data_IF_707875118000
#
_entry.id   IF_707875118000
#
_cell.length_a   1.000
_cell.length_b   1.000
_cell.length_c   1.000
_cell.angle_alpha   90.00
_cell.angle_beta   90.00
_cell.angle_gamma   90.00
#
_symmetry.space_group_name_H-M   'P 1'
#
loop_
_entity.id
_entity.type
_entity.pdbx_description
1 polymer ?
#
# COMPACT_ATOMS: atom_id res chain seq x y z
N UNK A 1 5.02 -2.50 35.40
CA UNK A 1 4.84 -1.23 35.86
C UNK A 1 3.87 -1.04 36.21
N UNK A 2 3.17 -0.86 37.28
CA UNK A 2 1.94 -1.57 37.74
C UNK A 2 0.69 -0.07 37.81
N UNK A 3 1.16 1.11 37.67
CA UNK A 3 0.37 2.30 37.49
C UNK A 3 0.76 3.33 36.62
N UNK A 4 0.69 3.43 35.76
CA UNK A 4 1.11 4.30 34.69
C UNK A 4 0.08 5.56 35.10
N UNK A 5 -0.76 6.06 35.79
CA UNK A 5 -1.29 6.77 35.80
C UNK A 5 -0.85 7.66 37.04
N UNK A 6 -0.19 7.14 37.56
CA UNK A 6 0.46 7.89 39.01
C UNK A 6 1.94 8.02 38.70
N UNK A 7 3.06 7.51 37.56
CA UNK A 7 3.98 7.50 37.07
C UNK A 7 3.85 8.76 35.74
N UNK A 8 2.59 9.23 35.15
CA UNK A 8 2.51 10.09 34.54
C UNK A 8 2.57 11.08 35.26
N UNK A 9 1.55 11.35 36.08
CA UNK A 9 1.78 12.60 37.22
C UNK A 9 3.14 12.49 37.90
N UNK A 10 3.99 11.91 38.37
CA UNK A 10 4.97 11.76 38.88
C UNK A 10 6.25 12.55 38.00
N UNK A 11 6.21 12.16 36.75
CA UNK A 11 6.86 13.02 35.80
C UNK A 11 5.93 14.08 35.10
N UNK A 12 5.00 14.59 36.05
CA UNK A 12 4.17 16.14 35.77
C UNK A 12 3.53 16.26 34.20
N UNK A 13 3.27 14.84 33.92
CA UNK A 13 2.74 15.01 32.51
C UNK A 13 0.85 14.62 32.82
N UNK A 14 0.36 15.74 32.12
CA UNK A 14 -1.54 15.01 32.58
C UNK A 14 -1.54 14.14 31.43
N UNK A 15 -2.66 13.38 32.27
CA UNK A 15 -3.42 12.39 31.27
C UNK A 15 -4.12 12.78 29.69
N UNK A 16 -4.32 13.95 30.02
CA UNK A 16 -4.70 15.15 28.42
C UNK A 16 -3.38 14.96 27.62
N UNK A 17 -2.55 15.90 28.53
CA UNK A 17 -1.69 16.38 27.72
C UNK A 17 -0.80 14.83 26.85
N UNK A 18 -0.83 13.75 27.28
CA UNK A 18 -0.13 12.52 27.27
C UNK A 18 -1.19 11.96 25.69
N UNK A 19 -2.83 12.03 26.05
CA UNK A 19 -3.51 11.38 25.31
C UNK A 19 -3.65 12.24 23.50
N UNK A 20 -3.17 13.55 23.86
CA UNK A 20 -3.15 14.46 22.52
C UNK A 20 -1.57 14.11 22.24
N UNK A 21 -1.25 13.89 22.54
CA UNK A 21 0.23 13.96 22.19
C UNK A 21 0.44 12.40 21.27
N UNK A 22 -0.07 11.63 21.66
CA UNK A 22 -0.49 9.90 20.84
C UNK A 22 -1.58 9.82 20.13
N UNK A 23 -2.80 11.11 19.98
CA UNK A 23 -3.45 11.02 19.77
C UNK A 23 -5.03 10.41 19.60
N UNK A 24 -5.13 9.86 20.87
CA UNK A 24 -5.66 9.27 21.54
C UNK A 24 -7.05 9.39 22.26
N UNK A 25 -8.31 9.43 22.11
CA UNK A 25 -9.31 10.04 22.89
C UNK A 25 -9.28 9.52 24.18
N UNK A 26 -9.51 10.60 24.91
CA UNK A 26 -9.70 10.18 26.63
C UNK A 26 -9.85 8.63 26.85
N UNK A 27 -11.10 8.28 26.99
CA UNK A 27 -11.63 6.60 26.82
C UNK A 27 -10.92 5.44 26.02
N UNK A 28 -10.13 5.96 24.86
CA UNK A 28 -9.47 4.78 24.55
C UNK A 28 -8.50 4.65 25.16
N UNK A 29 -7.52 5.93 25.67
CA UNK A 29 -6.42 5.65 26.35
C UNK A 29 -6.51 5.24 27.64
N UNK A 30 -7.88 4.93 28.53
CA UNK A 30 -8.14 4.40 29.48
C UNK A 30 -8.44 2.77 29.68
N UNK A 31 -8.66 2.47 28.24
CA UNK A 31 -8.84 1.29 27.88
C UNK A 31 -7.81 0.58 27.95
N UNK A 32 -6.63 1.21 27.37
CA UNK A 32 -5.59 1.05 26.50
C UNK A 32 -4.20 0.98 27.57
N UNK A 33 -4.39 1.69 28.50
CA UNK A 33 -3.71 1.72 29.69
C UNK A 33 -4.31 0.69 30.78
N UNK A 34 -5.67 0.20 30.90
CA UNK A 34 -5.87 -0.43 31.53
C UNK A 34 -5.49 -2.00 31.09
N UNK A 35 -5.56 -2.42 29.35
CA UNK A 35 -5.16 -3.32 29.26
C UNK A 35 -3.72 -3.95 29.28
N UNK A 36 -2.29 -2.88 29.42
CA UNK A 36 -1.44 -3.13 29.45
C UNK A 36 -1.17 -3.15 31.04
N UNK A 37 -1.27 -2.98 31.98
CA UNK A 37 -1.12 -2.98 33.35
C UNK A 37 -2.00 -4.21 33.56
N UNK A 38 -2.90 -4.76 32.74
CA UNK A 38 -3.06 -6.03 33.37
C UNK A 38 -2.31 -7.31 32.10
N UNK A 39 -1.51 -6.75 31.78
CA UNK A 39 -0.63 -7.56 30.94
C UNK A 39 -1.47 -8.08 29.44
N UNK A 40 -2.60 -7.43 29.18
CA UNK A 40 -3.15 -7.93 27.65
C UNK A 40 -2.81 -6.75 26.38
N UNK A 41 -2.55 -7.57 25.43
CA UNK A 41 -2.02 -6.52 24.41
C UNK A 41 -3.24 -5.94 23.76
N UNK A 42 -2.75 -4.46 23.76
CA UNK A 42 -3.23 -3.55 23.01
C UNK A 42 -3.95 -3.39 21.45
N UNK A 43 -5.02 -3.80 21.23
CA UNK A 43 -6.10 -4.21 19.92
C UNK A 43 -5.30 -3.59 18.72
N UNK A 44 -3.76 -2.01 19.27
CA UNK A 44 -3.44 -1.58 17.70
C UNK A 44 -2.05 -1.58 18.00
N UNK A 45 -1.17 -2.57 17.07
CA UNK A 45 0.14 -2.72 17.28
C UNK A 45 0.78 -1.77 17.21
N UNK A 46 0.88 -0.35 16.77
CA UNK A 46 1.30 0.76 16.73
C UNK A 46 1.68 1.09 18.15
N UNK A 47 0.13 1.60 18.91
CA UNK A 47 0.10 1.52 20.18
C UNK A 47 0.72 0.72 21.63
N UNK A 48 0.63 -0.37 20.93
CA UNK A 48 1.60 -1.36 21.94
C UNK A 48 3.04 -0.90 21.84
N UNK A 49 3.20 -0.88 20.84
CA UNK A 49 4.59 -0.24 20.89
C UNK A 49 5.19 1.02 21.51
N UNK A 50 4.56 1.91 20.85
CA UNK A 50 4.09 2.97 21.57
C UNK A 50 4.23 2.87 23.56
N UNK A 51 3.60 1.79 24.06
CA UNK A 51 3.34 1.65 25.42
C UNK A 51 4.35 0.75 25.96
N UNK A 52 4.86 0.37 25.31
CA UNK A 52 6.07 -0.69 25.25
C UNK A 52 7.31 0.56 25.56
N UNK A 53 7.50 0.90 24.71
CA UNK A 53 8.45 2.45 24.65
C UNK A 53 8.46 3.12 25.96
N UNK A 54 7.37 3.85 26.42
CA UNK A 54 7.15 4.71 27.24
C UNK A 54 6.92 4.00 28.60
N UNK A 55 6.58 2.64 28.83
CA UNK A 55 6.05 2.20 30.03
C UNK A 55 6.46 0.63 30.57
N UNK A 56 7.62 -0.25 29.13
CA UNK A 56 8.17 -1.42 29.63
C UNK A 56 9.24 -1.04 30.20
N UNK A 57 9.77 0.26 30.89
CA UNK A 57 11.12 0.24 31.62
C UNK A 57 10.49 1.61 32.29
N UNK A 58 10.66 2.40 33.70
CA UNK A 58 10.39 3.15 34.36
C UNK A 58 11.68 4.39 33.54
N UNK A 59 11.48 5.07 32.73
CA UNK A 59 11.83 6.24 31.72
C UNK A 59 11.81 7.41 33.05
N UNK A 60 13.41 8.23 33.46
CA UNK A 60 13.29 9.64 33.54
C UNK A 60 12.60 10.64 33.21
N UNK A 61 12.25 11.33 33.21
CA UNK A 61 11.32 12.98 32.81
C UNK A 61 11.59 13.32 31.77
N UNK A 62 13.59 13.48 31.41
CA UNK A 62 13.96 13.96 30.07
C UNK A 62 13.85 12.70 29.00
N UNK A 63 14.12 11.45 29.12
CA UNK A 63 14.22 10.53 28.49
C UNK A 63 12.73 10.19 28.01
N UNK A 64 11.95 10.19 29.00
CA UNK A 64 10.19 9.79 28.42
C UNK A 64 9.85 11.21 27.90
N UNK A 65 10.31 12.30 27.85
CA UNK A 65 10.26 13.40 27.25
C UNK A 65 10.41 13.36 25.46
N UNK A 66 11.53 13.11 25.69
CA UNK A 66 12.65 12.85 24.12
C UNK A 66 11.79 11.46 23.36
N UNK A 67 11.53 10.43 24.44
CA UNK A 67 10.47 9.04 23.39
C UNK A 67 9.55 9.60 22.89
N UNK A 68 8.49 10.21 23.68
CA UNK A 68 7.10 10.79 23.70
C UNK A 68 7.12 11.55 22.10
N UNK A 69 7.86 12.77 22.16
CA UNK A 69 8.31 13.36 21.17
C UNK A 69 8.98 12.78 19.91
N UNK A 70 9.30 11.67 20.50
CA UNK A 70 9.81 11.01 18.98
C UNK A 70 9.03 10.28 18.04
N UNK A 71 7.92 9.77 19.20
CA UNK A 71 6.66 8.54 18.81
C UNK A 71 5.80 9.16 18.20
N UNK A 72 5.30 10.90 19.09
CA UNK A 72 4.54 11.70 18.22
C UNK A 72 4.90 12.35 16.78
N UNK A 73 6.07 12.35 16.55
CA UNK A 73 6.66 12.63 14.95
C UNK A 73 6.31 11.76 14.48
N UNK A 74 6.35 10.56 14.72
CA UNK A 74 6.35 9.24 13.70
C UNK A 74 4.71 9.02 13.37
N UNK A 75 3.86 9.23 14.58
CA UNK A 75 2.42 9.71 14.46
C UNK A 75 1.92 10.46 13.46
N UNK A 76 2.77 11.98 13.79
CA UNK A 76 2.47 13.01 12.28
C UNK A 76 2.93 12.76 11.34
N UNK A 77 4.03 12.11 10.81
CA UNK A 77 4.25 11.43 9.97
C UNK A 77 3.63 10.61 9.15
N UNK A 78 2.52 9.34 10.21
CA UNK A 78 2.22 8.64 9.30
C UNK A 78 0.35 9.18 8.53
N UNK A 79 0.40 10.11 9.21
CA UNK A 79 -0.76 10.74 8.98
C UNK A 79 -0.96 11.51 8.23
N UNK A 80 0.35 12.39 7.82
CA UNK A 80 0.88 13.33 6.74
C UNK A 80 0.62 12.35 5.19
N UNK A 81 1.01 10.82 5.65
CA UNK A 81 1.73 10.12 4.58
C UNK A 81 -0.07 8.84 4.57
N UNK A 82 -0.74 9.34 5.13
CA UNK A 82 -2.30 8.46 5.20
C UNK A 82 -1.76 7.28 5.13
N UNK A 83 -1.20 6.96 6.34
CA UNK A 83 -0.64 5.35 7.02
C UNK A 83 -0.84 4.97 8.04
N UNK A 84 -1.64 5.52 8.47
CA UNK A 84 -2.25 5.65 10.08
C UNK A 84 -3.21 4.24 10.31
N UNK A 85 -3.50 4.21 9.38
CA UNK A 85 -3.88 2.39 9.28
C UNK A 85 -3.12 1.34 8.78
N UNK A 86 -2.25 1.58 8.44
CA UNK A 86 -1.26 0.61 8.29
C UNK A 86 -0.40 -0.23 9.67
N UNK A 87 -0.02 -1.25 9.58
CA UNK A 87 1.18 -2.05 10.47
C UNK A 87 2.07 -0.79 10.58
N UNK A 88 3.27 -1.08 11.37
CA UNK A 88 4.45 -0.57 11.87
C UNK A 88 5.51 -0.60 10.36
N UNK A 89 5.80 -2.03 9.88
CA UNK A 89 6.34 -2.25 8.52
C UNK A 89 5.82 -1.52 7.41
N UNK A 90 4.24 -1.69 7.14
CA UNK A 90 4.19 -1.32 5.98
C UNK A 90 3.86 0.32 6.29
N UNK A 91 3.96 0.87 6.98
CA UNK A 91 4.13 2.40 7.47
C UNK A 91 5.74 2.69 7.12
N UNK A 92 6.21 2.52 7.30
CA UNK A 92 7.76 2.59 7.54
C UNK A 92 8.53 2.12 5.91
N UNK A 93 7.57 1.16 5.15
CA UNK A 93 7.64 0.77 4.08
C UNK A 93 7.39 1.95 3.27
N UNK A 94 6.79 2.12 3.33
CA UNK A 94 5.40 3.32 2.14
C UNK A 94 6.49 5.27 2.21
N UNK A 95 6.71 4.78 4.02
CA UNK A 95 7.99 5.86 4.12
C UNK A 95 9.10 6.47 3.51
N UNK A 96 9.74 4.97 3.40
CA UNK A 96 11.20 5.13 2.81
C UNK A 96 11.57 4.79 1.27
N UNK A 97 10.04 4.32 0.62
CA UNK A 97 9.75 4.10 -0.84
C UNK A 97 9.54 5.85 -1.13
N UNK A 98 8.68 6.48 -0.67
CA UNK A 98 8.04 7.98 -0.77
C UNK A 98 9.50 8.43 -0.97
N UNK A 99 10.50 8.82 -0.27
CA UNK A 99 11.61 9.19 -0.23
C UNK A 99 13.06 9.15 -0.66
N UNK A 100 12.62 7.67 -1.08
CA UNK A 100 13.37 7.11 -2.82
C UNK A 100 13.53 8.22 -3.93
N UNK A 101 11.52 7.93 -4.21
CA UNK A 101 11.27 8.18 -5.43
C UNK A 101 11.58 9.51 -5.54
N UNK A 102 11.17 10.38 -4.46
CA UNK A 102 11.17 11.97 -4.41
C UNK A 102 12.55 12.34 -4.60
N UNK A 103 14.33 11.52 -3.97
CA UNK A 103 15.26 11.94 -3.78
C UNK A 103 15.86 11.66 -5.60
N UNK A 104 14.99 10.03 -6.29
CA UNK A 104 15.89 10.11 -7.86
C UNK A 104 14.72 11.15 -8.40
N UNK A 105 13.64 11.46 -8.36
CA UNK A 105 13.09 12.37 -9.42
C UNK A 105 13.79 13.69 -9.01
N UNK A 106 14.03 14.11 -7.84
CA UNK A 106 14.61 15.49 -7.98
C UNK A 106 16.51 15.83 -8.20
N UNK A 107 17.19 14.41 -8.44
CA UNK A 107 18.09 14.26 -9.23
C UNK A 107 18.07 14.85 -10.61
N UNK A 108 16.30 14.82 -11.51
CA UNK A 108 16.42 14.89 -13.06
C UNK A 108 16.49 13.90 -13.26
N UNK A 109 16.24 13.79 -15.00
CA UNK A 109 16.28 12.83 -16.19
C UNK A 109 15.80 11.44 -15.26
N UNK A 110 14.58 11.28 -14.17
CA UNK A 110 14.13 10.07 -14.12
C UNK A 110 13.37 9.28 -15.46
N UNK A 111 13.62 8.17 -15.30
CA UNK A 111 12.94 7.21 -16.03
C UNK A 111 11.84 7.29 -15.89
N UNK A 112 10.77 7.58 -16.36
CA UNK A 112 9.32 7.27 -16.20
C UNK A 112 8.84 5.84 -16.74
N UNK A 113 9.82 4.97 -16.99
CA UNK A 113 8.85 3.62 -17.83
C UNK A 113 9.30 2.74 -16.21
N UNK A 114 10.26 3.00 -15.64
CA UNK A 114 10.81 2.60 -14.06
C UNK A 114 9.41 2.64 -13.29
N UNK A 115 8.85 3.79 -13.27
CA UNK A 115 7.78 4.17 -12.72
C UNK A 115 6.48 3.77 -12.98
N UNK A 116 6.22 3.69 -14.11
CA UNK A 116 4.87 3.13 -14.76
C UNK A 116 5.18 1.34 -14.49
N UNK A 117 6.14 1.12 -14.42
CA UNK A 117 6.85 -0.41 -13.97
C UNK A 117 6.26 -0.23 -12.66
N UNK A 118 6.99 0.04 -11.78
CA UNK A 118 6.54 -0.35 -9.99
C UNK A 118 5.24 0.03 -9.83
N UNK A 119 3.95 0.93 -10.69
CA UNK A 119 2.98 1.13 -10.34
C UNK A 119 2.39 0.27 -11.00
N UNK A 120 2.45 -0.70 -11.83
CA UNK A 120 1.87 -1.68 -12.87
C UNK A 120 1.84 -2.91 -11.53
N UNK A 121 3.58 -3.07 -11.06
CA UNK A 121 3.46 -3.80 -10.04
C UNK A 121 2.99 -4.36 -9.08
N UNK A 122 3.03 -3.42 -8.16
CA UNK A 122 2.07 -2.57 -7.22
C UNK A 122 0.66 -3.18 -7.32
N UNK A 123 0.15 -2.51 -8.61
CA UNK A 123 -1.24 -3.03 -8.35
C UNK A 123 -2.11 -4.34 -9.17
N UNK A 124 -0.70 -4.97 -9.36
CA UNK A 124 -1.35 -6.17 -10.38
C UNK A 124 -0.72 -7.39 -9.88
N UNK A 125 0.76 -7.22 -9.10
CA UNK A 125 1.66 -8.84 -8.91
C UNK A 125 0.60 -9.84 -7.70
N UNK A 126 -0.59 -9.49 -7.15
CA UNK A 126 -1.50 -10.16 -6.25
C UNK A 126 -2.41 -11.09 -7.53
N UNK A 127 -2.53 -10.80 -8.91
CA UNK A 127 -3.33 -11.53 -9.51
C UNK A 127 -2.57 -11.83 -10.92
N UNK A 128 -1.42 -11.83 -11.01
CA UNK A 128 -0.22 -12.21 -11.73
C UNK A 128 1.02 -12.68 -10.97
N UNK A 129 1.49 -13.71 -11.02
CA UNK A 129 2.25 -14.88 -10.51
C UNK A 129 3.78 -14.50 -11.03
N UNK A 130 4.00 -13.74 -12.58
CA UNK A 130 4.93 -13.35 -12.67
C UNK A 130 5.46 -12.80 -12.65
N UNK A 131 4.85 -11.01 -12.11
CA UNK A 131 5.41 -10.08 -10.94
C UNK A 131 5.60 -10.34 -9.81
N UNK A 132 5.04 -11.03 -9.14
CA UNK A 132 5.47 -12.05 -7.51
C UNK A 132 6.87 -12.58 -7.71
N UNK A 133 6.77 -13.76 -8.77
CA UNK A 133 8.33 -14.22 -8.81
C UNK A 133 9.40 -13.79 -8.88
N UNK A 134 9.05 -12.47 -9.83
CA UNK A 134 10.18 -11.53 -10.33
C UNK A 134 10.49 -10.49 -9.67
N UNK A 135 9.52 -9.87 -8.77
CA UNK A 135 10.27 -9.02 -7.54
C UNK A 135 10.70 -10.45 -6.40
N UNK A 136 10.19 -11.68 -6.37
CA UNK A 136 10.66 -12.40 -5.01
C UNK A 136 12.57 -12.73 -5.58
N UNK A 137 12.65 -13.07 -6.80
CA UNK A 137 13.99 -13.39 -7.43
C UNK A 137 15.17 -12.10 -7.52
N UNK A 138 14.46 -10.87 -8.15
CA UNK A 138 15.23 -9.74 -7.51
C UNK A 138 15.75 -9.36 -6.23
N UNK A 139 15.00 -9.69 -5.15
CA UNK A 139 14.95 -10.02 -3.39
C UNK A 139 16.17 -11.09 -2.79
N UNK A 140 15.88 -12.25 -3.63
CA UNK A 140 16.53 -12.97 -3.51
C UNK A 140 18.19 -13.38 -3.56
N UNK A 141 18.15 -12.46 -5.02
CA UNK A 141 19.64 -12.26 -4.91
C UNK A 141 20.27 -11.10 -4.51
N UNK A 142 19.66 -10.42 -4.21
CA UNK A 142 19.81 -9.28 -3.12
C UNK A 142 20.34 -9.94 -1.19
N UNK A 143 19.71 -10.78 -0.93
CA UNK A 143 20.20 -11.29 0.19
C UNK A 143 21.67 -11.22 0.25
N UNK A 144 21.65 -10.79 1.87
CA UNK A 144 23.39 -11.28 2.41
C UNK A 144 23.63 -12.45 2.64
N UNK A 145 22.94 -13.42 2.98
CA UNK A 145 22.45 -14.95 3.99
C UNK A 145 22.76 -15.73 2.25
N UNK A 146 23.54 -16.92 2.56
CA UNK A 146 23.27 -17.67 1.66
C UNK A 146 22.36 -19.10 1.65
N UNK A 147 22.02 -19.65 3.22
CA UNK A 147 21.35 -20.38 3.59
C UNK A 147 19.47 -20.72 3.14
N UNK A 148 19.26 -19.56 2.63
CA UNK A 148 18.55 -19.67 2.31
C UNK A 148 17.85 -20.34 0.96
N UNK A 149 17.06 -21.81 1.02
CA UNK A 149 16.87 -21.88 -0.29
C UNK A 149 15.89 -21.74 -0.66
N UNK A 150 15.39 -21.72 -1.89
CA UNK A 150 14.46 -21.34 -3.07
C UNK A 150 13.48 -22.42 -3.02
N UNK A 151 12.15 -21.97 -2.51
CA UNK A 151 10.95 -23.00 -2.50
C UNK A 151 10.75 -23.52 -3.80
N UNK A 152 10.52 -24.96 -3.77
CA UNK A 152 10.20 -25.90 -5.41
C UNK A 152 9.38 -24.99 -5.77
N UNK A 153 8.34 -24.21 -5.66
CA UNK A 153 7.72 -23.31 -6.13
C UNK A 153 8.40 -22.25 -7.07
N UNK A 154 9.46 -21.78 -6.35
CA UNK A 154 10.13 -20.59 -7.09
C UNK A 154 10.84 -20.93 -7.89
N UNK A 155 11.65 -22.26 -7.64
CA UNK A 155 12.98 -23.10 -8.49
C UNK A 155 12.76 -22.76 -10.02
N UNK A 156 11.43 -23.16 -10.98
CA UNK A 156 11.30 -23.21 -12.23
C UNK A 156 11.26 -21.96 -12.67
N UNK A 157 10.83 -20.72 -11.74
CA UNK A 157 11.00 -18.94 -12.40
C UNK A 157 12.36 -18.80 -12.45
N UNK A 158 13.06 -18.87 -11.06
CA UNK A 158 14.32 -18.27 -10.51
C UNK A 158 15.35 -19.08 -11.92
N UNK A 159 15.08 -20.26 -12.04
CA UNK A 159 16.52 -20.44 -13.34
C UNK A 159 16.08 -20.16 -14.59
N UNK A 160 14.57 -19.90 -14.60
CA UNK A 160 14.51 -19.18 -15.88
C UNK A 160 14.67 -17.65 -16.11
N UNK A 161 14.47 -16.69 -15.25
CA UNK A 161 15.06 -15.99 -14.99
C UNK A 161 16.21 -15.72 -15.05
N UNK A 162 17.49 -16.26 -14.59
CA UNK A 162 18.27 -16.63 -14.50
C UNK A 162 19.15 -16.38 -15.62
N UNK A 163 18.63 -17.42 -16.61
CA UNK A 163 19.23 -17.75 -17.98
C UNK A 163 18.72 -16.50 -18.69
N UNK A 164 17.55 -16.09 -18.88
CA UNK A 164 17.28 -14.64 -19.63
C UNK A 164 18.60 -13.61 -19.16
N UNK A 165 18.55 -13.22 -17.81
CA UNK A 165 18.96 -11.78 -17.34
C UNK A 165 20.56 -12.41 -17.43
N UNK A 166 21.08 -13.53 -16.87
CA UNK A 166 22.69 -13.94 -17.72
C UNK A 166 23.03 -13.33 -18.82
N UNK A 167 21.93 -14.08 -19.86
CA UNK A 167 22.19 -13.96 -21.38
C UNK A 167 22.26 -12.34 -21.78
N UNK A 168 20.92 -11.69 -21.35
CA UNK A 168 21.26 -10.15 -21.47
C UNK A 168 22.56 -9.45 -20.97
N UNK A 169 22.94 -9.62 -19.83
CA UNK A 169 23.81 -9.36 -19.27
C UNK A 169 25.29 -9.79 -20.22
N UNK A 170 25.57 -10.86 -20.94
CA UNK A 170 26.31 -11.38 -21.08
C UNK A 170 26.39 -10.81 -23.20
N UNK A 171 25.41 -10.90 -23.24
CA UNK A 171 24.98 -10.58 -25.08
C UNK A 171 23.84 -9.99 -25.58
N UNK A 172 23.73 -8.93 -24.91
CA UNK A 172 22.76 -7.77 -25.21
C UNK A 172 21.65 -7.38 -26.70
N UNK A 173 22.75 -8.05 -27.81
CA UNK A 173 22.18 -7.88 -28.98
C UNK A 173 21.73 -8.99 -29.54
N UNK A 174 22.27 -10.65 -28.37
CA UNK A 174 21.39 -11.73 -29.48
C UNK A 174 20.34 -11.82 -28.67
N UNK A 175 18.99 -12.24 -30.01
CA UNK A 175 18.06 -12.55 -29.81
C UNK A 175 17.41 -12.97 -31.42
N UNK A 176 16.32 -13.59 -30.71
CA UNK A 176 15.56 -14.49 -32.14
C UNK A 176 14.79 -13.64 -32.96
N UNK A 177 14.97 -13.47 -33.87
CA UNK A 177 13.73 -13.00 -34.74
C UNK A 177 12.18 -13.20 -34.52
N UNK A 178 12.39 -14.82 -34.44
CA UNK A 178 11.00 -15.31 -34.65
C UNK A 178 10.22 -14.67 -32.94
N UNK A 179 10.96 -14.78 -31.98
CA UNK A 179 10.64 -14.22 -30.44
C UNK A 179 10.57 -12.83 -30.35
N UNK A 180 11.03 -12.07 -31.34
CA UNK A 180 10.50 -10.54 -31.18
C UNK A 180 9.18 -10.42 -32.07
N UNK A 181 9.46 -10.98 -33.35
CA UNK A 181 7.84 -10.78 -34.33
C UNK A 181 7.04 -11.34 -33.52
N UNK A 182 6.76 -12.30 -32.60
CA UNK A 182 5.77 -12.85 -31.41
C UNK A 182 5.65 -12.10 -30.46
N UNK A 183 6.43 -11.56 -29.32
CA UNK A 183 5.81 -10.69 -29.08
C UNK A 183 5.54 -9.02 -29.74
N UNK A 184 5.97 -8.81 -30.61
CA UNK A 184 5.15 -7.55 -31.40
C UNK A 184 3.73 -7.99 -31.90
N UNK A 185 3.37 -9.10 -32.22
CA UNK A 185 2.28 -9.81 -32.36
C UNK A 185 1.11 -8.95 -31.25
N UNK A 186 1.80 -10.27 -30.13
CA UNK A 186 1.31 -10.33 -28.45
C UNK A 186 0.74 -8.63 -28.28
N UNK A 187 1.66 -7.56 -28.29
CA UNK A 187 1.52 -6.54 -28.06
C UNK A 187 0.11 -5.44 -29.30
N UNK A 188 -0.06 -6.31 -30.03
CA UNK A 188 -0.78 -5.52 -30.89
C UNK A 188 -2.49 -6.57 -30.39
N UNK A 189 -2.27 -7.36 -30.15
CA UNK A 189 -3.31 -7.81 -29.69
C UNK A 189 -3.81 -7.57 -28.27
N UNK A 190 -2.92 -7.42 -27.97
CA UNK A 190 -3.52 -6.60 -25.96
C UNK A 190 -3.69 -5.26 -26.73
N UNK A 191 -3.08 -4.38 -27.48
CA UNK A 191 -3.96 -2.92 -28.04
C UNK A 191 -5.02 -3.43 -28.16
N UNK A 192 -5.63 -3.96 -29.11
CA UNK A 192 -6.49 -4.24 -30.04
C UNK A 192 -7.70 -5.36 -28.64
N UNK A 193 -7.39 -5.72 -28.38
CA UNK A 193 -8.30 -5.90 -27.06
C UNK A 193 -8.65 -5.25 -25.85
N UNK A 194 -7.70 -3.77 -25.01
CA UNK A 194 -8.00 -2.79 -24.88
C UNK A 194 -9.00 -1.56 -25.53
N UNK A 195 -9.14 -1.63 -27.08
CA UNK A 195 -9.88 -1.13 -27.57
C UNK A 195 -11.20 -1.64 -27.28
N UNK A 196 -11.14 -2.56 -27.91
CA UNK A 196 -13.01 -3.32 -27.65
C UNK A 196 -13.39 -3.36 -26.60
N UNK A 197 -12.65 -3.82 -25.14
CA UNK A 197 -13.13 -3.73 -24.47
C UNK A 197 -13.57 -2.31 -23.93
N UNK A 198 -12.74 -0.96 -24.13
CA UNK A 198 -13.25 0.07 -23.94
C UNK A 198 -14.58 0.50 -24.66
N UNK A 199 -14.94 -0.03 -26.25
CA UNK A 199 -16.19 0.02 -26.78
C UNK A 199 -16.91 -0.69 -26.57
N UNK A 200 -16.21 -2.03 -25.79
CA UNK A 200 -17.61 -2.90 -24.99
C UNK A 200 -18.68 -1.94 -23.77
N UNK A 201 -17.58 -1.51 -22.71
CA UNK A 201 -17.67 -0.62 -22.06
C UNK A 201 -19.07 0.55 -22.47
N UNK A 202 -18.16 1.50 -23.42
CA UNK A 202 -19.26 2.26 -24.12
C UNK A 202 -20.73 1.87 -24.70
N UNK A 203 -20.53 0.76 -25.00
CA UNK A 203 -21.93 0.50 -25.34
C UNK A 203 -22.76 -0.40 -23.92
N UNK A 204 -22.22 -0.66 -23.30
CA UNK A 204 -22.75 -0.92 -22.10
C UNK A 204 -23.28 0.52 -21.70
N UNK A 205 -22.65 1.59 -21.36
CA UNK A 205 -23.48 2.52 -20.45
C UNK A 205 -24.59 3.27 -21.61
N UNK A 206 -24.02 3.13 -23.04
CA UNK A 206 -24.77 3.89 -23.75
C UNK A 206 -26.05 3.42 -23.83
N UNK A 207 -26.15 1.85 -23.58
CA UNK A 207 -27.44 0.90 -23.28
C UNK A 207 -27.98 1.05 -22.27
N UNK A 208 -27.62 1.16 -20.99
CA UNK A 208 -28.29 1.26 -19.48
C UNK A 208 -28.46 2.71 -19.68
N UNK A 209 -28.29 3.83 -19.97
CA UNK A 209 -28.99 5.22 -20.31
C UNK A 209 -30.01 5.19 -21.20
N UNK A 210 -30.05 4.33 -22.03
CA UNK A 210 -30.69 4.26 -22.73
C UNK A 210 -32.68 3.01 -21.99
N UNK A 211 -32.09 2.05 -21.73
CA UNK A 211 -33.02 1.37 -20.93
C UNK A 211 -33.62 2.12 -19.50
N UNK A 212 -32.77 2.71 -18.83
CA UNK A 212 -33.39 3.30 -17.76
C UNK A 212 -33.91 4.36 -18.33
N UNK A 213 -33.92 5.86 -19.51
CA UNK A 213 -34.71 6.26 -19.94
C UNK A 213 -36.02 5.89 -20.02
N UNK A 214 -36.24 4.69 -20.75
CA UNK A 214 -36.87 4.11 -21.78
C UNK A 214 -38.15 3.76 -20.02
N UNK A 215 -37.62 3.30 -19.15
CA UNK A 215 -38.13 2.53 -17.73
C UNK A 215 -38.54 4.20 -17.33
N UNK A 216 -37.95 4.79 -17.06
CA UNK A 216 -38.66 6.68 -16.84
C UNK A 216 -39.94 7.03 -17.45
N UNK A 217 -39.87 6.79 -18.49
CA UNK A 217 -40.66 7.33 -19.86
C UNK A 217 -42.19 6.85 -19.43
N UNK A 218 -41.64 5.66 -19.51
CA UNK A 218 -42.99 4.63 -18.73
C UNK A 218 -43.61 4.60 -17.71
N UNK A 219 -43.04 5.23 -16.97
CA UNK A 219 -44.00 5.85 -15.72
C UNK A 219 -44.73 6.96 -15.74
N UNK A 220 -44.92 8.03 -16.99
CA UNK A 220 -45.47 8.80 -17.19
C UNK A 220 -44.89 10.34 -17.10
N UNK A 221 -43.62 10.24 -16.40
CA UNK A 221 -42.94 11.39 -16.44
C UNK A 221 -41.64 11.44 -17.46
N UNK A 222 -42.22 12.70 -17.89
CA UNK A 222 -40.57 13.46 -18.68
C UNK A 222 -39.13 12.99 -18.19
N UNK A 223 -39.03 12.41 -18.02
CA UNK A 223 -38.01 12.35 -17.16
C UNK A 223 -36.53 13.36 -17.74
N UNK A 224 -35.87 13.78 -17.22
CA UNK A 224 -34.68 14.92 -17.60
C UNK A 224 -33.64 14.19 -17.63
N UNK A 225 -32.53 14.45 -18.21
CA UNK A 225 -31.13 14.25 -18.41
C UNK A 225 -30.51 14.32 -17.15
N UNK A 226 -30.63 14.95 -16.19
CA UNK A 226 -29.78 15.02 -14.76
C UNK A 226 -30.90 13.89 -14.18
N UNK A 227 -32.14 13.72 -14.26
CA UNK A 227 -32.52 12.29 -13.54
C UNK A 227 -32.08 11.31 -13.79
N UNK A 228 -32.27 10.82 -15.09
CA UNK A 228 -31.91 9.51 -16.11
C UNK A 228 -30.19 9.58 -15.65
N UNK A 229 -29.47 10.08 -15.62
CA UNK A 229 -27.91 10.27 -15.34
C UNK A 229 -28.10 9.46 -13.75
N UNK A 230 -28.42 10.59 -12.97
CA UNK A 230 -28.79 10.22 -11.36
C UNK A 230 -28.85 8.73 -10.85
N UNK A 231 -30.13 8.24 -12.08
CA UNK A 231 -30.45 7.10 -11.64
C UNK A 231 -29.47 5.40 -12.42
N UNK A 232 -29.05 6.15 -13.55
CA UNK A 232 -28.08 5.13 -14.20
C UNK A 232 -26.75 5.55 -12.91
N UNK A 233 -26.24 6.25 -12.42
CA UNK A 233 -24.95 6.47 -11.22
C UNK A 233 -25.27 5.41 -9.81
N UNK A 234 -26.79 5.58 -9.99
CA UNK A 234 -26.83 4.83 -8.69
C UNK A 234 -27.55 3.19 -9.23
N UNK A 235 -27.69 2.87 -10.11
CA UNK A 235 -27.39 1.25 -10.62
C UNK A 235 -25.70 1.16 -10.65
N UNK A 236 -25.14 1.74 -10.76
CA UNK A 236 -23.60 1.60 -11.31
C UNK A 236 -23.11 1.22 -9.61
N UNK A 237 -23.66 1.81 -9.01
CA UNK A 237 -22.76 2.22 -7.70
C UNK A 237 -23.26 0.90 -6.56
N UNK A 238 -24.24 -0.41 -6.99
CA UNK A 238 -24.81 -1.53 -6.16
C UNK A 238 -23.63 -2.54 -7.43
#
# INVERSE_FOLDING_TARGET
MNNIKEYLKTIGISKQEFANEIKLSRPTLDAYIAAYENGETIPRERYQIIFDNLFGEELKLEAFQETLKRLKNLLDRDERLGTDKLDARAADMVSRLKERMLQDMAKGDWNQSVYVFIDMLITSYRQNVIFEKLAEYFTYLNRSELDDIASDDQIPYFAQFYRVFDTLLKNPSSYEKTDYETFMRRRKQLIEGRKKEQEQKGEKIKKLIFDTAKELEETGLVATDAEILKAVLEKLQK
#
